data_IF_304362076427
#
_entry.id   IF_304362076427
#
_cell.length_a   1.000
_cell.length_b   1.000
_cell.length_c   1.000
_cell.angle_alpha   90.00
_cell.angle_beta   90.00
_cell.angle_gamma   90.00
#
_symmetry.space_group_name_H-M   'P 1'
#
loop_
_entity.id
_entity.type
_entity.pdbx_description
1 polymer ?
#
# COMPACT_ATOMS: atom_id res chain seq x y z
N UNK A 1 13.95 -21.53 -64.39
CA UNK A 1 14.87 -22.38 -64.59
C UNK A 1 15.69 -22.65 -63.64
N UNK A 2 16.00 -23.48 -62.81
CA UNK A 2 15.89 -25.11 -62.81
C UNK A 2 16.70 -25.98 -61.70
N UNK A 3 15.80 -26.20 -60.98
CA UNK A 3 15.53 -27.61 -60.30
C UNK A 3 17.23 -28.32 -60.00
N UNK A 4 17.31 -28.60 -58.47
CA UNK A 4 16.93 -29.88 -58.10
C UNK A 4 17.70 -31.30 -58.65
N UNK A 5 18.71 -31.39 -57.44
CA UNK A 5 18.62 -32.95 -57.68
C UNK A 5 19.16 -33.90 -58.74
N UNK A 6 20.27 -34.72 -57.95
CA UNK A 6 20.50 -36.04 -57.76
C UNK A 6 22.06 -36.44 -57.28
N UNK A 7 21.97 -37.28 -56.67
CA UNK A 7 22.28 -38.80 -56.50
C UNK A 7 23.80 -39.29 -56.11
N UNK A 8 24.79 -39.46 -54.73
CA UNK A 8 24.04 -40.78 -54.36
C UNK A 8 25.87 -41.67 -54.23
N UNK A 9 26.22 -41.67 -53.22
CA UNK A 9 26.75 -43.70 -52.82
C UNK A 9 27.51 -44.16 -52.12
N UNK A 10 27.39 -44.62 -51.34
CA UNK A 10 28.14 -45.63 -50.51
C UNK A 10 29.61 -44.71 -49.78
N UNK A 11 29.90 -45.53 -48.67
CA UNK A 11 29.38 -46.79 -47.95
C UNK A 11 29.84 -46.67 -46.49
N UNK A 12 29.21 -47.70 -45.59
CA UNK A 12 29.92 -48.02 -44.26
C UNK A 12 31.34 -48.40 -44.38
N UNK A 13 32.09 -48.18 -43.57
CA UNK A 13 33.46 -49.24 -42.51
C UNK A 13 34.45 -48.36 -41.69
N UNK A 14 34.24 -48.75 -40.16
CA UNK A 14 35.20 -48.80 -39.15
C UNK A 14 36.04 -47.97 -38.89
N UNK A 15 36.15 -46.97 -37.66
CA UNK A 15 36.68 -47.41 -36.55
C UNK A 15 38.48 -46.47 -36.83
N UNK A 16 38.24 -45.86 -35.80
CA UNK A 16 39.75 -45.30 -35.06
C UNK A 16 40.54 -44.14 -35.32
N UNK A 17 40.89 -43.71 -34.14
CA UNK A 17 41.88 -42.57 -33.57
C UNK A 17 41.11 -40.92 -33.95
N UNK A 18 40.75 -40.50 -33.16
CA UNK A 18 40.87 -39.03 -32.85
C UNK A 18 41.50 -38.95 -31.15
N UNK A 19 42.61 -37.90 -30.87
CA UNK A 19 43.26 -38.11 -30.15
C UNK A 19 43.20 -37.68 -28.61
N UNK A 20 43.05 -38.53 -27.80
CA UNK A 20 42.90 -38.03 -26.17
C UNK A 20 43.28 -36.56 -25.44
N UNK A 21 42.46 -35.34 -25.80
CA UNK A 21 43.24 -34.62 -24.72
C UNK A 21 41.85 -33.89 -24.36
N UNK A 22 41.77 -33.79 -22.89
CA UNK A 22 40.77 -33.00 -22.38
C UNK A 22 39.70 -33.96 -21.72
N UNK A 23 39.53 -34.80 -21.33
CA UNK A 23 38.37 -35.80 -20.07
C UNK A 23 38.84 -34.97 -18.97
N UNK A 24 37.96 -33.56 -18.78
CA UNK A 24 37.83 -33.16 -17.45
C UNK A 24 36.69 -33.83 -16.78
N UNK A 25 36.55 -34.46 -15.60
CA UNK A 25 35.10 -35.10 -15.08
C UNK A 25 34.35 -34.02 -15.09
N UNK A 26 33.38 -34.14 -15.91
CA UNK A 26 31.61 -33.18 -15.60
C UNK A 26 31.17 -33.53 -14.42
N UNK A 27 31.69 -33.56 -13.42
CA UNK A 27 30.99 -32.95 -12.23
C UNK A 27 29.80 -31.93 -12.05
N UNK A 28 29.44 -32.18 -13.64
CA UNK A 28 27.82 -31.67 -13.67
C UNK A 28 26.63 -31.86 -12.85
N UNK A 29 27.09 -31.34 -11.32
CA UNK A 29 25.91 -31.27 -10.46
C UNK A 29 25.14 -30.18 -10.94
N UNK A 30 24.42 -30.68 -12.14
CA UNK A 30 23.31 -29.62 -12.55
C UNK A 30 22.38 -29.77 -11.24
N UNK A 31 22.49 -28.81 -10.68
CA UNK A 31 21.47 -28.17 -9.35
C UNK A 31 20.56 -28.07 -10.16
N UNK A 32 19.09 -29.06 -9.86
CA UNK A 32 18.19 -29.08 -10.29
C UNK A 32 17.42 -28.04 -9.91
N UNK A 33 17.16 -27.20 -10.79
CA UNK A 33 16.74 -25.66 -11.05
C UNK A 33 15.36 -25.67 -9.75
N UNK A 34 14.97 -25.44 -8.55
CA UNK A 34 13.95 -25.13 -8.16
C UNK A 34 12.86 -25.50 -8.97
N UNK A 35 11.89 -26.91 -8.61
CA UNK A 35 11.18 -26.63 -9.53
C UNK A 35 10.07 -25.47 -9.75
N UNK A 36 9.50 -24.39 -11.06
CA UNK A 36 8.46 -23.34 -11.25
C UNK A 36 8.12 -23.31 -10.06
N UNK A 37 8.25 -22.47 -9.05
CA UNK A 37 7.41 -22.18 -7.46
C UNK A 37 6.10 -21.24 -8.50
N UNK A 38 5.15 -21.85 -8.74
CA UNK A 38 3.96 -20.85 -8.73
C UNK A 38 3.77 -20.27 -7.73
N UNK A 39 4.10 -18.90 -7.87
CA UNK A 39 4.16 -18.36 -6.76
C UNK A 39 2.87 -17.34 -6.28
N UNK A 40 1.57 -17.81 -6.45
CA UNK A 40 0.64 -16.98 -6.30
C UNK A 40 -0.62 -17.82 -5.35
N UNK A 41 -0.66 -19.05 -5.31
CA UNK A 41 -1.60 -19.73 -4.38
C UNK A 41 -1.20 -20.13 -3.21
N UNK A 42 -0.37 -19.68 -2.21
CA UNK A 42 -0.33 -19.82 -0.99
C UNK A 42 -0.95 -19.13 0.10
N UNK A 43 -1.75 -18.21 -0.17
CA UNK A 43 -2.68 -17.51 0.99
C UNK A 43 -3.65 -18.04 0.65
N UNK A 44 -3.51 -18.44 2.36
CA UNK A 44 -5.17 -19.27 3.07
C UNK A 44 -6.33 -18.72 2.07
N UNK A 45 -6.71 -17.34 2.68
CA UNK A 45 -7.90 -16.33 2.33
C UNK A 45 -8.22 -17.23 1.33
N UNK A 46 -6.76 -16.62 0.00
CA UNK A 46 -6.93 -16.66 -1.60
C UNK A 46 -7.94 -18.21 -1.55
N UNK A 47 -7.16 -19.07 -1.40
CA UNK A 47 -7.64 -20.48 -1.65
C UNK A 47 -9.15 -20.77 -1.19
N UNK A 48 -9.62 -19.94 0.38
CA UNK A 48 -10.98 -20.48 0.47
C UNK A 48 -11.85 -19.57 -0.24
N UNK A 49 -11.11 -18.34 -0.88
CA UNK A 49 -12.03 -17.69 -1.56
C UNK A 49 -11.87 -18.75 -3.56
N UNK A 50 -11.17 -19.41 -3.78
CA UNK A 50 -11.27 -19.51 -4.73
C UNK A 50 -12.32 -20.89 -4.60
N UNK A 51 -12.18 -21.60 -3.52
CA UNK A 51 -13.12 -22.65 -3.33
C UNK A 51 -14.34 -22.29 -3.02
N UNK A 52 -14.60 -20.86 -2.59
CA UNK A 52 -16.10 -20.81 -2.62
C UNK A 52 -16.52 -20.48 -3.93
N UNK A 53 -15.63 -19.75 -4.52
CA UNK A 53 -16.09 -19.14 -6.06
C UNK A 53 -16.08 -20.24 -6.65
N UNK A 54 -15.63 -21.25 -6.86
CA UNK A 54 -15.83 -22.77 -7.19
C UNK A 54 -17.30 -23.52 -7.20
N UNK A 55 -17.92 -23.23 -5.92
CA UNK A 55 -19.16 -23.39 -5.69
C UNK A 55 -20.19 -22.66 -6.45
N UNK A 56 -19.82 -21.27 -6.40
CA UNK A 56 -21.01 -21.01 -7.21
C UNK A 56 -21.43 -21.62 -8.56
N UNK A 57 -21.52 -21.91 -9.22
CA UNK A 57 -21.95 -22.10 -10.52
C UNK A 57 -22.42 -21.17 -11.17
N UNK A 58 -23.86 -21.17 -11.51
CA UNK A 58 -24.85 -19.88 -11.74
C UNK A 58 -25.26 -19.50 -10.73
N UNK A 59 -25.52 -19.70 -9.85
CA UNK A 59 -25.82 -18.80 -8.44
C UNK A 59 -25.22 -17.80 -8.27
N UNK A 60 -26.18 -16.95 -7.37
CA UNK A 60 -25.53 -15.90 -6.69
C UNK A 60 -24.71 -16.42 -5.77
N UNK A 61 -25.43 -17.38 -4.68
CA UNK A 61 -24.59 -18.18 -3.53
C UNK A 61 -24.56 -19.58 -3.62
N UNK A 62 -23.80 -19.77 -2.63
CA UNK A 62 -23.05 -21.60 -2.98
C UNK A 62 -24.15 -22.24 -1.86
N UNK A 63 -24.75 -23.40 -2.06
CA UNK A 63 -25.25 -23.97 -1.53
C UNK A 63 -24.60 -24.50 -0.23
N UNK A 64 -24.89 -24.32 1.16
CA UNK A 64 -24.60 -24.75 2.22
C UNK A 64 -24.51 -26.54 2.07
N UNK A 65 -25.43 -27.31 1.43
CA UNK A 65 -25.20 -28.58 1.19
C UNK A 65 -23.85 -29.22 0.85
N UNK A 66 -23.48 -28.20 0.04
CA UNK A 66 -21.97 -28.54 -0.80
C UNK A 66 -20.68 -28.42 0.19
N UNK A 67 -21.09 -27.77 1.42
CA UNK A 67 -19.79 -27.31 1.98
C UNK A 67 -19.77 -28.80 3.34
N UNK A 68 -18.75 -29.06 3.34
CA UNK A 68 -18.49 -30.02 4.49
C UNK A 68 -17.14 -29.51 5.41
N UNK A 69 -17.09 -28.70 6.49
CA UNK A 69 -16.27 -28.13 6.96
C UNK A 69 -15.45 -28.87 7.85
N UNK A 70 -16.13 -30.38 8.15
CA UNK A 70 -15.37 -31.77 8.92
C UNK A 70 -14.01 -31.97 7.86
N UNK A 71 -14.31 -32.19 6.57
CA UNK A 71 -13.72 -32.80 5.64
C UNK A 71 -12.63 -32.47 5.47
N UNK A 72 -12.73 -31.02 5.11
CA UNK A 72 -11.66 -29.94 4.79
C UNK A 72 -10.34 -30.32 5.37
N UNK A 73 -8.97 -30.65 5.28
CA UNK A 73 -7.89 -30.40 5.79
C UNK A 73 -7.59 -29.47 5.54
N UNK A 74 -7.55 -27.90 4.99
CA UNK A 74 -7.09 -26.84 4.68
C UNK A 74 -7.50 -25.63 5.45
N UNK A 75 -8.69 -26.19 5.61
CA UNK A 75 -9.58 -24.85 6.20
C UNK A 75 -10.51 -24.96 7.27
N UNK A 76 -10.94 -26.60 7.58
CA UNK A 76 -11.44 -26.84 8.60
C UNK A 76 -11.15 -27.02 10.35
N UNK A 77 -9.51 -26.91 10.55
CA UNK A 77 -9.24 -26.98 11.69
C UNK A 77 -9.29 -25.09 12.30
N UNK A 78 -9.21 -24.51 11.36
CA UNK A 78 -9.46 -22.67 11.37
C UNK A 78 -10.61 -22.50 10.53
N UNK A 79 -11.71 -22.83 10.96
CA UNK A 79 -12.79 -21.82 10.02
C UNK A 79 -13.85 -22.47 11.64
N UNK A 80 -15.01 -21.22 11.25
CA UNK A 80 -16.09 -21.24 11.72
C UNK A 80 -17.55 -21.21 10.81
N UNK A 81 -18.54 -22.28 10.88
CA UNK A 81 -19.71 -21.83 10.03
C UNK A 81 -20.40 -21.32 11.20
N UNK A 82 -21.52 -20.14 10.43
CA UNK A 82 -22.49 -19.04 11.36
C UNK A 82 -24.01 -19.44 11.16
N UNK A 83 -24.67 -19.98 11.70
CA UNK A 83 -26.09 -19.91 11.25
C UNK A 83 -26.94 -18.89 11.52
N UNK A 84 -27.53 -18.21 10.49
CA UNK A 84 -28.42 -17.00 10.83
C UNK A 84 -29.98 -17.06 10.76
N UNK A 85 -30.60 -18.51 10.38
CA UNK A 85 -31.45 -19.26 10.14
C UNK A 85 -32.50 -18.54 11.34
N UNK A 86 -31.88 -18.33 12.76
CA UNK A 86 -32.72 -18.00 13.93
C UNK A 86 -32.61 -16.52 14.17
N UNK A 87 -31.98 -15.89 13.51
CA UNK A 87 -32.13 -14.39 13.26
C UNK A 87 -30.74 -13.82 12.92
N UNK A 88 -30.11 -12.61 13.04
CA UNK A 88 -29.02 -12.06 12.59
C UNK A 88 -28.25 -11.44 14.07
N UNK A 89 -29.22 -11.16 14.80
CA UNK A 89 -28.37 -10.17 16.41
C UNK A 89 -27.92 -11.09 17.41
N UNK A 90 -27.74 -12.72 16.76
CA UNK A 90 -27.23 -13.65 18.15
C UNK A 90 -26.96 -14.96 17.34
N UNK A 91 -26.40 -15.08 16.08
CA UNK A 91 -26.54 -16.49 15.18
C UNK A 91 -25.50 -17.51 15.91
N UNK A 92 -26.77 -18.44 15.64
CA UNK A 92 -25.67 -19.95 16.41
C UNK A 92 -24.01 -20.39 15.47
N UNK A 93 -23.53 -20.87 16.23
CA UNK A 93 -22.06 -21.34 16.13
C UNK A 93 -22.60 -23.32 15.45
N UNK A 94 -22.48 -23.33 14.66
CA UNK A 94 -22.90 -24.45 14.04
C UNK A 94 -21.47 -26.03 13.62
N UNK A 95 -20.75 -25.17 13.67
CA UNK A 95 -19.33 -25.56 13.35
C UNK A 95 -17.98 -24.71 13.78
N UNK A 96 -17.18 -25.14 14.59
CA UNK A 96 -16.07 -24.52 15.20
C UNK A 96 -14.88 -25.62 15.03
N UNK A 97 -13.76 -24.88 14.26
CA UNK A 97 -12.48 -26.21 14.03
C UNK A 97 -11.51 -25.75 14.96
N UNK A 98 -10.84 -27.26 15.19
CA UNK A 98 -10.07 -27.46 16.31
C UNK A 98 -9.12 -26.28 16.70
N UNK A 99 -7.98 -25.84 16.17
CA UNK A 99 -7.09 -25.24 16.11
C UNK A 99 -7.53 -23.54 16.74
N UNK A 100 -9.13 -23.05 16.17
CA UNK A 100 -9.55 -21.95 16.45
C UNK A 100 -10.36 -22.02 18.10
N UNK A 101 -10.67 -23.07 17.99
CA UNK A 101 -11.50 -23.26 19.71
C UNK A 101 -10.14 -23.56 20.60
N UNK A 102 -8.97 -23.91 20.12
CA UNK A 102 -7.82 -24.11 21.02
C UNK A 102 -7.60 -23.08 21.55
N UNK A 103 -7.08 -21.64 20.64
CA UNK A 103 -6.73 -20.69 20.81
C UNK A 103 -7.41 -19.97 21.34
N UNK A 104 -8.64 -19.98 21.26
CA UNK A 104 -10.09 -19.02 22.13
C UNK A 104 -10.30 -19.61 23.39
N UNK A 105 -9.41 -20.87 23.88
CA UNK A 105 -9.81 -21.33 24.95
C UNK A 105 -11.34 -21.66 25.36
N UNK A 106 -11.92 -21.86 24.53
CA UNK A 106 -13.40 -22.23 24.29
C UNK A 106 -13.85 -23.59 24.93
N UNK A 107 -14.32 -23.64 25.57
CA UNK A 107 -15.20 -25.12 26.55
C UNK A 107 -16.20 -25.30 25.30
N UNK A 108 -16.45 -26.88 25.44
CA UNK A 108 -17.53 -27.61 24.46
C UNK A 108 -18.62 -26.85 24.34
N UNK A 109 -19.24 -26.04 25.09
CA UNK A 109 -20.68 -25.65 25.44
C UNK A 109 -20.93 -24.02 24.70
N UNK A 110 -20.10 -23.63 24.18
CA UNK A 110 -20.82 -22.46 23.61
C UNK A 110 -21.63 -22.37 21.99
N UNK A 111 -22.59 -22.46 21.81
CA UNK A 111 -23.59 -22.39 21.32
C UNK A 111 -24.17 -21.17 20.63
N UNK A 112 -23.86 -20.30 20.84
CA UNK A 112 -24.07 -18.91 20.35
C UNK A 112 -23.16 -17.55 20.44
N UNK A 113 -23.16 -16.78 19.40
CA UNK A 113 -22.05 -15.57 19.12
C UNK A 113 -21.91 -14.70 20.43
N UNK A 114 -23.06 -14.79 21.48
CA UNK A 114 -23.14 -14.42 22.92
C UNK A 114 -22.30 -14.89 23.53
N UNK A 115 -22.17 -15.70 23.61
CA UNK A 115 -21.13 -16.96 24.67
C UNK A 115 -19.51 -16.84 24.37
N UNK A 116 -19.30 -15.89 23.04
CA UNK A 116 -17.95 -15.80 22.60
C UNK A 116 -16.97 -15.08 23.64
N UNK A 117 -15.76 -15.35 24.11
CA UNK A 117 -15.27 -14.15 24.89
C UNK A 117 -14.53 -13.04 24.49
N UNK A 118 -14.97 -11.88 24.70
CA UNK A 118 -14.27 -10.83 24.95
C UNK A 118 -13.18 -10.84 24.27
N UNK A 119 -11.91 -9.97 23.20
CA UNK A 119 -11.31 -10.10 22.46
C UNK A 119 -10.40 -11.50 22.20
N UNK A 120 -11.39 -12.59 22.09
CA UNK A 120 -11.02 -13.48 21.50
C UNK A 120 -11.02 -13.19 19.32
N UNK A 121 -10.38 -14.05 18.92
CA UNK A 121 -10.74 -14.47 17.47
C UNK A 121 -11.93 -14.83 16.80
N UNK A 122 -12.81 -15.56 17.96
CA UNK A 122 -14.02 -15.36 17.30
C UNK A 122 -14.77 -14.32 17.18
N UNK A 123 -14.40 -13.45 18.22
CA UNK A 123 -14.94 -12.29 18.56
C UNK A 123 -14.66 -11.56 17.60
N UNK A 124 -13.46 -11.27 16.61
CA UNK A 124 -12.95 -10.59 16.09
C UNK A 124 -13.80 -10.90 14.57
N UNK A 125 -13.89 -12.08 14.24
CA UNK A 125 -14.92 -12.70 13.07
C UNK A 125 -16.40 -12.25 12.90
N UNK A 126 -16.82 -12.65 13.98
CA UNK A 126 -18.18 -12.17 14.39
C UNK A 126 -18.53 -10.70 14.32
N UNK A 127 -17.56 -9.47 14.55
CA UNK A 127 -17.81 -8.27 13.83
C UNK A 127 -18.42 -8.06 13.00
N UNK A 128 -17.87 -9.07 12.19
CA UNK A 128 -17.64 -8.17 10.15
C UNK A 128 -19.19 -8.90 9.88
N UNK A 129 -20.35 -10.13 10.14
CA UNK A 129 -21.18 -10.53 9.68
C UNK A 129 -21.81 -9.95 9.22
N UNK A 130 -22.68 -9.00 9.66
CA UNK A 130 -23.18 -7.58 9.84
C UNK A 130 -23.22 -7.08 8.29
N UNK A 131 -21.72 -6.53 7.54
CA UNK A 131 -21.16 -5.86 6.75
C UNK A 131 -21.62 -7.41 5.20
N UNK A 132 -21.21 -8.16 5.79
CA UNK A 132 -21.65 -9.31 4.75
C UNK A 132 -23.06 -9.13 4.07
N UNK A 133 -23.86 -9.61 5.45
CA UNK A 133 -25.39 -9.27 4.81
C UNK A 133 -25.70 -8.24 4.52
N UNK A 134 -25.34 -7.07 4.51
CA UNK A 134 -25.51 -5.93 3.94
C UNK A 134 -24.89 -5.52 2.60
N UNK A 135 -24.01 -6.03 2.12
CA UNK A 135 -23.09 -6.20 0.95
C UNK A 135 -23.25 -7.13 -0.08
N UNK A 136 -23.74 -8.40 0.50
CA UNK A 136 -24.27 -9.55 -0.31
C UNK A 136 -23.00 -9.94 -0.67
N UNK A 137 -21.57 -9.72 -0.11
CA UNK A 137 -20.32 -10.44 -0.77
C UNK A 137 -19.31 -11.02 0.21
N UNK A 138 -18.64 -11.58 -0.40
CA UNK A 138 -17.25 -12.20 0.83
C UNK A 138 -17.02 -10.74 0.86
N UNK A 139 -16.42 -11.18 2.52
CA UNK A 139 -15.39 -9.86 3.16
C UNK A 139 -13.73 -10.42 3.48
N UNK A 140 -13.04 -10.25 3.02
CA UNK A 140 -11.48 -10.62 3.41
C UNK A 140 -11.44 -9.36 4.82
N UNK A 141 -10.73 -9.41 5.86
CA UNK A 141 -10.34 -8.94 7.01
C UNK A 141 -8.61 -9.35 7.04
N UNK A 142 -8.04 -8.61 8.02
CA UNK A 142 -6.99 -8.57 8.30
C UNK A 142 -6.48 -8.03 9.43
N UNK A 143 -5.85 -7.69 10.76
CA UNK A 143 -5.68 -6.98 11.94
C UNK A 143 -4.64 -7.42 13.03
N UNK A 144 -4.03 -6.78 13.76
CA UNK A 144 -3.71 -7.13 15.09
C UNK A 144 -4.64 -7.01 15.88
N UNK A 145 -4.26 -7.75 17.01
CA UNK A 145 -5.07 -7.49 18.55
C UNK A 145 -4.07 -8.49 19.79
N UNK A 146 -3.90 -7.54 20.76
CA UNK A 146 -3.40 -8.26 21.87
C UNK A 146 -4.52 -9.15 22.37
N UNK A 147 -4.29 -10.49 22.68
CA UNK A 147 -4.94 -11.73 23.34
C UNK A 147 -5.30 -11.53 24.71
N UNK A 148 -5.98 -12.38 25.30
CA UNK A 148 -6.16 -12.65 26.92
C UNK A 148 -5.14 -12.72 27.60
N UNK A 149 -3.64 -13.25 26.67
CA UNK A 149 -2.40 -13.83 27.46
C UNK A 149 -1.70 -12.72 27.12
N UNK A 150 -1.67 -11.00 26.74
CA UNK A 150 -1.24 -10.42 26.67
C UNK A 150 0.21 -10.18 25.23
N UNK A 151 -0.25 -11.42 23.90
CA UNK A 151 0.27 -11.30 22.98
C UNK A 151 -0.03 -10.81 21.93
N UNK A 152 0.46 -10.37 21.34
CA UNK A 152 0.02 -9.71 20.00
C UNK A 152 -0.13 -10.34 19.02
N UNK A 153 -1.38 -10.89 18.18
CA UNK A 153 -1.55 -11.94 17.40
C UNK A 153 -1.90 -10.79 16.10
N UNK A 154 -1.55 -11.07 15.22
CA UNK A 154 -1.80 -11.13 13.98
C UNK A 154 -2.27 -11.86 13.17
N UNK A 155 -4.20 -11.59 12.52
CA UNK A 155 -4.63 -12.50 11.83
C UNK A 155 -5.51 -12.08 10.35
N UNK A 156 -5.46 -12.65 9.63
CA UNK A 156 -6.19 -12.66 8.49
C UNK A 156 -7.41 -13.78 8.20
N UNK A 157 -8.65 -13.20 8.37
CA UNK A 157 -9.82 -14.26 7.81
C UNK A 157 -10.26 -13.87 6.62
N UNK A 158 -11.35 -14.41 6.01
CA UNK A 158 -12.17 -13.80 5.15
C UNK A 158 -13.74 -14.94 5.44
N UNK A 159 -14.71 -14.03 5.86
CA UNK A 159 -16.22 -14.47 5.49
C UNK A 159 -16.83 -14.69 4.21
N UNK A 160 -17.47 -16.03 4.14
CA UNK A 160 -18.21 -16.25 2.57
C UNK A 160 -19.62 -16.41 2.79
N UNK A 161 -20.36 -15.72 2.34
CA UNK A 161 -21.46 -16.17 2.47
C UNK A 161 -22.32 -17.32 2.25
N UNK A 162 -23.44 -17.69 2.42
CA UNK A 162 -24.00 -19.09 1.68
C UNK A 162 -25.66 -19.24 1.77
N UNK A 163 -26.20 -19.78 1.05
CA UNK A 163 -27.68 -19.48 0.50
C UNK A 163 -28.45 -20.88 0.57
N UNK A 164 -29.39 -20.27 1.18
CA UNK A 164 -29.99 -22.43 0.59
C UNK A 164 -31.10 -21.98 -0.77
N UNK A 165 -31.57 -20.64 -0.37
CA UNK A 165 -32.53 -20.40 -1.71
C UNK A 165 -32.20 -19.63 -2.57
N UNK A 166 -30.88 -18.89 -2.85
CA UNK A 166 -30.11 -18.02 -3.69
C UNK A 166 -30.29 -16.66 -3.52
N UNK A 167 -31.38 -16.35 -2.19
CA UNK A 167 -31.92 -14.97 -2.09
C UNK A 167 -31.65 -14.70 -0.27
N UNK A 168 -31.47 -15.36 0.45
CA UNK A 168 -31.16 -15.25 1.37
C UNK A 168 -29.95 -15.56 2.26
N UNK A 169 -29.25 -14.97 2.94
CA UNK A 169 -27.93 -15.33 3.35
C UNK A 169 -28.35 -15.72 4.99
N UNK A 170 -28.15 -16.96 4.71
CA UNK A 170 -28.76 -18.18 5.77
C UNK A 170 -27.60 -18.65 6.24
N UNK A 171 -26.18 -18.25 5.80
CA UNK A 171 -24.99 -19.01 6.38
C UNK A 171 -23.80 -18.24 6.31
N UNK A 172 -23.15 -18.39 7.04
CA UNK A 172 -21.46 -17.62 6.79
C UNK A 172 -20.34 -18.26 7.45
N UNK A 173 -19.59 -19.05 6.46
CA UNK A 173 -18.71 -19.75 6.42
C UNK A 173 -17.21 -18.60 6.80
N UNK A 174 -16.49 -18.75 7.66
CA UNK A 174 -15.19 -17.98 8.07
C UNK A 174 -14.00 -18.90 7.95
N UNK A 175 -12.99 -17.93 7.79
CA UNK A 175 -11.66 -18.84 7.40
C UNK A 175 -11.12 -17.92 8.17
N UNK A 176 -10.10 -18.30 8.89
CA UNK A 176 -9.11 -17.32 9.98
C UNK A 176 -7.56 -17.98 9.89
N UNK A 177 -6.64 -17.13 9.40
CA UNK A 177 -5.41 -18.08 10.23
C UNK A 177 -4.64 -16.61 11.00
N UNK A 178 -3.85 -17.07 11.83
CA UNK A 178 -3.10 -16.35 13.19
C UNK A 178 -2.03 -16.68 13.07
N UNK A 179 -0.52 -15.63 13.44
CA UNK A 179 0.80 -15.87 13.64
C UNK A 179 1.06 -14.96 15.16
N UNK A 180 0.86 -15.45 16.21
CA UNK A 180 1.29 -14.89 17.40
C UNK A 180 2.94 -13.96 17.45
N UNK A 181 2.83 -13.11 17.75
CA UNK A 181 4.15 -12.17 17.80
C UNK A 181 4.94 -12.15 19.37
N UNK A 182 5.73 -12.89 19.24
CA UNK A 182 6.37 -12.76 20.52
C UNK A 182 6.72 -11.16 20.96
N UNK A 183 5.97 -10.99 22.25
CA UNK A 183 6.08 -9.67 22.54
C UNK A 183 7.94 -9.41 23.23
N UNK A 184 8.08 -8.26 22.82
CA UNK A 184 9.91 -7.55 23.49
C UNK A 184 10.01 -7.85 24.66
N UNK A 185 9.69 -8.28 25.52
CA UNK A 185 10.07 -8.90 26.91
C UNK A 185 10.06 -10.10 27.35
N UNK A 186 9.50 -11.42 26.17
CA UNK A 186 9.79 -12.36 25.73
C UNK A 186 11.02 -12.60 25.29
N UNK A 187 11.49 -11.72 24.65
CA UNK A 187 13.07 -11.38 23.75
C UNK A 187 13.69 -11.47 24.65
N UNK A 188 13.67 -10.36 25.89
CA UNK A 188 14.40 -9.47 26.32
C UNK A 188 14.88 -11.09 27.74
N UNK A 189 13.52 -11.69 28.35
CA UNK A 189 14.09 -12.60 28.89
C UNK A 189 14.92 -13.61 28.24
N UNK A 190 14.66 -14.11 27.06
CA UNK A 190 15.25 -15.03 26.74
C UNK A 190 16.67 -14.50 25.79
N UNK A 191 16.98 -13.02 25.81
CA UNK A 191 18.01 -12.67 25.61
C UNK A 191 19.05 -12.29 27.20
N UNK A 192 18.55 -12.88 27.85
CA UNK A 192 18.90 -12.62 29.35
C UNK A 192 19.49 -13.92 29.52
N UNK A 193 18.68 -15.13 29.49
CA UNK A 193 18.41 -15.95 29.81
C UNK A 193 19.79 -17.01 28.90
N UNK A 194 20.17 -16.29 27.94
CA UNK A 194 20.76 -16.70 26.93
C UNK A 194 22.41 -15.89 27.38
N UNK A 195 22.18 -14.74 27.61
CA UNK A 195 23.30 -14.08 28.12
C UNK A 195 23.74 -15.01 29.78
N UNK A 196 23.21 -15.04 30.36
CA UNK A 196 23.38 -15.57 31.64
C UNK A 196 24.23 -17.17 31.68
N UNK A 197 23.32 -17.57 30.68
CA UNK A 197 24.15 -18.95 29.90
C UNK A 197 25.36 -18.61 29.69
N UNK A 198 25.80 -17.99 28.23
CA UNK A 198 26.95 -17.52 28.02
C UNK A 198 28.21 -16.82 29.37
N UNK A 199 27.49 -16.42 30.31
CA UNK A 199 28.53 -15.95 30.83
C UNK A 199 28.56 -16.94 32.14
N UNK A 200 27.92 -18.69 32.45
CA UNK A 200 28.47 -19.56 33.45
C UNK A 200 28.66 -20.42 32.68
N UNK A 201 29.47 -20.02 31.08
CA UNK A 201 30.22 -21.15 30.80
C UNK A 201 31.46 -20.82 31.27
N UNK A 202 31.95 -22.65 31.68
CA UNK A 202 33.38 -22.39 32.19
C UNK A 202 34.04 -22.31 31.36
N UNK A 203 35.39 -21.14 31.32
CA UNK A 203 36.21 -21.14 30.21
C UNK A 203 37.24 -22.22 29.66
N UNK A 204 36.90 -22.68 28.76
CA UNK A 204 37.35 -24.30 27.60
C UNK A 204 39.16 -24.08 28.08
N UNK A 205 39.20 -25.04 28.65
CA UNK A 205 41.30 -25.18 29.01
C UNK A 205 41.16 -25.89 27.46
N UNK A 206 41.95 -25.19 26.81
CA UNK A 206 42.55 -26.02 25.61
C UNK A 206 43.84 -26.10 25.91
N UNK A 207 43.64 -27.88 26.49
CA UNK A 207 45.01 -28.61 26.75
C UNK A 207 45.78 -28.80 25.20
N UNK A 208 46.35 -28.27 24.94
CA UNK A 208 47.18 -28.66 23.49
C UNK A 208 47.75 -29.55 24.02
N UNK A 209 48.15 -30.60 22.83
CA UNK A 209 48.79 -31.65 23.19
C UNK A 209 50.18 -31.97 23.23
N UNK A 210 50.52 -31.98 23.87
CA UNK A 210 52.44 -32.36 24.19
C UNK A 210 52.70 -33.38 23.25
N UNK A 211 53.60 -33.03 21.99
CA UNK A 211 54.28 -33.78 20.96
C UNK A 211 55.50 -33.59 21.81
N UNK A 212 56.25 -34.32 22.42
CA UNK A 212 57.26 -34.74 22.59
C UNK A 212 58.38 -35.58 21.58
N UNK A 213 59.37 -35.39 20.77
CA UNK A 213 60.34 -35.64 20.34
C UNK A 213 60.30 -35.89 18.78
N UNK A 214 61.60 -35.69 17.89
CA UNK A 214 61.35 -35.21 16.28
C UNK A 214 62.66 -34.79 16.07
N UNK A 215 63.94 -35.26 15.89
CA UNK A 215 65.33 -34.73 15.80
C UNK A 215 66.46 -34.14 14.90
N UNK A 216 66.45 -32.71 14.85
CA UNK A 216 67.99 -32.11 14.61
C UNK A 216 68.03 -30.79 15.13
N UNK A 217 68.68 -30.54 15.69
CA UNK A 217 69.53 -29.55 16.18
C UNK A 217 70.47 -28.51 15.06
N UNK A 218 70.24 -27.27 14.94
CA UNK A 218 71.48 -26.44 14.76
C UNK A 218 70.85 -24.98 15.06
N UNK A 219 71.62 -24.40 16.14
CA UNK A 219 71.97 -22.98 16.22
C UNK A 219 71.54 -21.65 15.32
N UNK A 220 71.01 -20.73 16.44
CA UNK A 220 71.26 -19.33 15.46
C UNK A 220 70.86 -18.75 14.15
N UNK A 221 70.83 -17.55 14.12
CA UNK A 221 70.26 -16.23 15.00
C UNK A 221 69.26 -15.56 14.68
N UNK A 222 68.75 -14.30 15.99
CA UNK A 222 67.70 -13.72 15.03
C UNK A 222 68.15 -12.70 14.43
N UNK A 223 67.86 -12.14 12.92
CA UNK A 223 68.12 -11.27 12.13
C UNK A 223 66.99 -10.84 11.97
N UNK A 224 65.99 -9.50 11.97
CA UNK A 224 65.24 -8.69 12.12
C UNK A 224 65.17 -8.40 10.31
N UNK A 225 64.24 -8.86 9.44
CA UNK A 225 64.10 -8.02 7.89
C UNK A 225 62.34 -7.89 8.34
N UNK A 226 62.05 -6.95 8.28
CA UNK A 226 61.01 -5.95 7.94
C UNK A 226 59.94 -6.73 7.10
N UNK A 227 58.66 -6.72 7.02
CA UNK A 227 57.46 -7.30 6.47
C UNK A 227 56.24 -5.85 6.88
N UNK A 228 55.95 -5.84 5.62
CA UNK A 228 55.05 -4.87 5.57
C UNK A 228 53.66 -5.53 6.24
N UNK A 229 52.84 -4.60 6.99
CA UNK A 229 51.38 -5.32 7.49
C UNK A 229 50.68 -5.11 6.46
N UNK A 230 49.95 -6.71 6.29
CA UNK A 230 49.15 -7.11 5.41
C UNK A 230 48.03 -6.31 5.80
N UNK A 231 47.26 -5.79 4.97
CA UNK A 231 45.72 -5.58 4.84
C UNK A 231 45.00 -5.48 6.17
N UNK A 232 44.59 -4.53 6.76
CA UNK A 232 43.38 -4.34 7.57
C UNK A 232 42.11 -4.79 6.82
N UNK A 233 41.41 -5.84 7.71
CA UNK A 233 40.75 -6.21 7.23
C UNK A 233 39.15 -5.26 8.19
N UNK A 234 39.16 -3.85 8.16
CA UNK A 234 38.00 -3.16 8.28
C UNK A 234 37.20 -3.90 7.90
N UNK A 235 36.18 -3.96 9.36
CA UNK A 235 34.84 -4.63 8.98
C UNK A 235 34.01 -3.77 8.57
N UNK A 236 33.51 -3.65 7.48
CA UNK A 236 32.53 -3.09 6.27
C UNK A 236 31.21 -3.28 7.46
N UNK A 237 30.79 -1.70 7.63
CA UNK A 237 30.20 -1.27 8.06
C UNK A 237 28.38 -1.76 7.81
N UNK A 238 27.40 -2.57 8.40
CA UNK A 238 26.40 -2.89 7.80
C UNK A 238 25.74 -1.67 7.79
N UNK A 239 25.28 -0.70 6.75
CA UNK A 239 24.61 0.11 6.17
C UNK A 239 23.04 -0.84 6.80
N UNK A 240 22.56 -0.49 7.33
CA UNK A 240 21.37 -0.87 7.67
C UNK A 240 20.07 -0.20 6.39
N UNK A 241 20.57 -1.07 5.69
CA UNK A 241 19.36 -1.20 4.77
C UNK A 241 18.53 -1.15 5.15
N UNK A 242 16.94 0.10 5.06
CA UNK A 242 16.24 -0.21 5.35
C UNK A 242 15.39 -0.81 3.82
N UNK A 243 14.50 -2.20 4.35
CA UNK A 243 13.87 -3.01 3.58
C UNK A 243 12.70 -2.27 2.16
N UNK A 244 12.33 -0.52 3.17
CA UNK A 244 11.49 -0.04 1.92
C UNK A 244 12.04 1.16 1.39
N UNK A 245 13.77 1.10 1.13
CA UNK A 245 14.52 2.60 0.93
C UNK A 245 14.99 1.85 -0.18
N UNK A 246 14.86 2.62 -1.60
CA UNK A 246 15.64 1.89 -2.85
C UNK A 246 16.99 2.94 -2.70
N UNK A 247 18.33 2.04 -3.47
CA UNK A 247 18.89 3.06 -3.46
C UNK A 247 18.91 3.81 -4.58
N UNK A 248 19.91 4.55 -4.40
CA UNK A 248 19.62 5.91 -5.70
C UNK A 248 19.82 6.02 -6.90
N UNK A 249 20.18 4.69 -7.25
CA UNK A 249 20.26 4.61 -8.71
C UNK A 249 18.99 3.35 -9.25
N UNK A 250 18.03 3.06 -8.19
CA UNK A 250 17.12 2.54 -8.54
C UNK A 250 16.39 3.12 -9.55
N UNK A 251 15.82 2.03 -10.53
CA UNK A 251 15.07 2.37 -11.71
C UNK A 251 13.83 3.17 -11.74
N UNK A 252 13.43 4.23 -12.40
CA UNK A 252 12.10 5.05 -12.08
C UNK A 252 10.52 3.66 -12.08
N UNK A 253 10.88 2.42 -12.67
CA UNK A 253 10.16 1.47 -12.55
C UNK A 253 9.70 0.80 -11.42
N UNK A 254 11.26 0.94 -10.89
CA UNK A 254 10.90 0.06 -9.53
C UNK A 254 10.34 1.48 -8.29
N UNK A 255 10.73 2.25 -8.14
CA UNK A 255 10.11 3.67 -7.86
C UNK A 255 8.47 3.68 -7.86
N UNK A 256 8.13 3.55 -8.99
CA UNK A 256 6.69 3.11 -9.54
C UNK A 256 5.92 2.05 -8.78
N UNK A 257 6.95 1.08 -8.82
CA UNK A 257 6.47 -0.91 -8.18
C UNK A 257 6.20 -0.41 -6.96
N UNK A 258 7.04 0.07 -6.19
CA UNK A 258 7.24 0.56 -4.20
C UNK A 258 6.28 1.30 -3.85
N UNK A 259 6.00 2.56 -5.10
CA UNK A 259 4.35 3.16 -4.80
C UNK A 259 3.06 2.43 -4.84
N UNK A 260 3.08 1.93 -6.10
CA UNK A 260 1.47 0.93 -6.28
C UNK A 260 1.76 -0.35 -4.82
N UNK A 261 2.62 -1.07 -4.40
CA UNK A 261 2.93 -1.71 -3.63
C UNK A 261 2.24 -1.05 -2.28
N UNK A 262 2.85 -0.02 -1.47
CA UNK A 262 2.52 0.81 -0.70
C UNK A 262 1.02 1.33 -0.87
N UNK A 263 0.43 1.74 -2.08
CA UNK A 263 -0.92 2.11 -2.07
C UNK A 263 -2.21 0.37 -2.03
N UNK A 264 -1.58 -0.60 -2.97
CA UNK A 264 -2.37 -1.90 -2.51
C UNK A 264 -2.26 -1.98 -1.23
N UNK A 265 -1.50 -1.97 -0.39
CA UNK A 265 -0.95 -2.35 0.98
C UNK A 265 -2.57 -1.25 1.63
N UNK A 266 -2.31 -0.14 1.48
CA UNK A 266 -3.11 1.11 1.72
C UNK A 266 -4.47 0.14 1.73
N UNK A 267 -4.82 0.31 0.50
CA UNK A 267 -6.06 -0.23 -0.49
C UNK A 267 -6.66 -1.38 0.66
N UNK A 268 -5.98 -2.26 1.07
CA UNK A 268 -6.26 -3.37 1.64
C UNK A 268 -6.56 -3.35 3.04
N UNK A 269 -5.43 -2.07 3.67
CA UNK A 269 -5.80 -1.60 5.05
C UNK A 269 -7.08 -0.30 5.44
N UNK A 270 -8.04 -0.23 4.17
CA UNK A 270 -9.26 0.73 3.95
C UNK A 270 -9.65 0.86 5.62
N UNK A 271 -9.59 0.25 6.33
CA UNK A 271 -10.62 0.33 7.80
C UNK A 271 -10.03 0.05 8.98
N UNK A 272 -8.65 0.34 8.85
CA UNK A 272 -7.67 0.16 10.38
C UNK A 272 -6.35 0.76 10.17
N UNK A 273 -5.76 1.84 9.66
CA UNK A 273 -4.74 2.72 9.67
C UNK A 273 -4.70 4.16 8.56
N UNK A 274 -4.43 4.93 9.18
CA UNK A 274 -4.42 5.91 8.98
C UNK A 274 -2.82 6.07 7.98
N UNK A 275 -2.11 5.15 8.90
CA UNK A 275 -0.49 5.45 8.87
C UNK A 275 -0.16 4.51 7.09
N UNK A 276 -0.81 3.17 6.50
CA UNK A 276 -0.37 2.70 5.54
C UNK A 276 -0.77 4.12 3.88
N UNK A 277 -2.18 4.35 4.64
CA UNK A 277 -2.63 5.89 3.59
C UNK A 277 -1.65 6.73 3.42
N UNK A 278 -1.07 6.89 4.81
CA UNK A 278 0.12 8.08 4.46
C UNK A 278 1.46 7.40 4.16
N UNK A 279 2.16 6.68 4.06
CA UNK A 279 2.77 5.67 3.69
C UNK A 279 2.78 5.83 2.02
N UNK A 280 1.63 5.72 1.73
CA UNK A 280 1.13 5.35 0.20
C UNK A 280 1.47 6.84 -0.77
N UNK A 281 1.08 8.11 0.18
CA UNK A 281 0.84 9.01 -0.32
C UNK A 281 2.61 9.59 -0.13
N UNK A 282 3.64 9.26 0.78
CA UNK A 282 4.97 9.66 1.02
C UNK A 282 5.39 8.62 -0.28
N UNK A 283 5.29 7.40 -0.43
CA UNK A 283 6.02 6.90 -1.66
C UNK A 283 5.56 7.25 -3.19
N UNK A 284 3.79 7.81 -3.30
CA UNK A 284 3.93 8.46 -4.11
C UNK A 284 4.41 10.21 -4.70
N UNK A 285 4.76 10.62 -3.20
CA UNK A 285 5.42 11.61 -3.63
C UNK A 285 7.19 11.61 -3.77
N UNK A 286 7.98 10.22 -3.35
CA UNK A 286 8.93 10.28 -3.47
C UNK A 286 9.19 9.15 -5.01
N UNK A 287 8.20 8.93 -5.43
CA UNK A 287 8.07 8.43 -7.12
C UNK A 287 7.80 10.12 -7.81
N UNK A 288 7.18 10.76 -7.61
CA UNK A 288 7.46 12.05 -8.20
C UNK A 288 8.68 12.94 -8.53
N UNK A 289 9.27 13.07 -7.43
CA UNK A 289 10.57 13.47 -7.19
C UNK A 289 11.70 12.74 -7.87
N UNK A 290 11.33 11.13 -8.21
CA UNK A 290 12.00 10.64 -9.18
C UNK A 290 11.41 10.97 -10.49
N UNK A 291 10.85 11.10 -11.29
CA UNK A 291 9.82 11.29 -12.49
C UNK A 291 10.49 12.73 -12.87
N UNK A 292 11.29 13.89 -11.96
CA UNK A 292 11.68 14.91 -11.96
C UNK A 292 13.01 14.49 -12.57
N UNK A 293 13.63 14.07 -12.06
CA UNK A 293 15.08 13.45 -12.24
C UNK A 293 15.31 12.77 -13.53
N UNK A 294 13.82 11.66 -13.87
CA UNK A 294 14.13 10.93 -15.32
C UNK A 294 13.05 11.35 -15.90
N UNK A 295 12.68 12.59 -16.36
CA UNK A 295 11.26 12.87 -17.06
C UNK A 295 11.45 11.97 -18.62
N UNK A 296 12.74 11.52 -19.30
CA UNK A 296 11.87 10.41 -20.45
C UNK A 296 11.30 9.09 -19.91
N UNK A 297 12.31 8.60 -19.03
CA UNK A 297 11.38 7.30 -18.48
C UNK A 297 9.81 7.62 -17.77
N UNK A 298 9.55 8.88 -17.58
CA UNK A 298 8.47 9.11 -17.28
C UNK A 298 7.58 9.09 -18.03
N UNK A 299 7.68 9.67 -19.26
CA UNK A 299 7.42 9.50 -20.84
C UNK A 299 6.92 8.22 -20.83
N UNK A 300 8.02 7.64 -21.07
CA UNK A 300 7.27 6.05 -21.23
C UNK A 300 6.35 5.48 -20.18
N UNK A 301 6.23 5.48 -19.26
CA UNK A 301 5.73 4.81 -18.53
C UNK A 301 3.98 5.57 -18.53
N UNK A 302 3.87 6.97 -19.04
CA UNK A 302 3.02 7.45 -19.51
C UNK A 302 1.95 7.28 -20.72
N UNK A 303 2.73 7.01 -21.50
CA UNK A 303 2.50 6.37 -22.76
C UNK A 303 1.77 4.96 -22.70
N UNK A 304 2.53 3.78 -22.07
CA UNK A 304 2.14 2.33 -21.72
C UNK A 304 0.96 2.20 -21.32
N UNK A 305 0.67 3.36 -20.15
CA UNK A 305 -0.24 3.81 -19.06
C UNK A 305 -1.69 4.35 -20.18
N UNK A 306 -1.74 4.84 -20.91
CA UNK A 306 -2.75 5.61 -21.49
C UNK A 306 -3.10 7.32 -21.07
N UNK A 307 -1.83 7.36 -20.49
CA UNK A 307 -1.97 8.86 -19.82
C UNK A 307 -1.16 9.72 -20.53
N UNK A 308 -1.68 11.20 -20.19
CA UNK A 308 -0.97 12.14 -20.82
C UNK A 308 -0.51 12.95 -19.75
N UNK A 309 0.69 13.59 -20.06
CA UNK A 309 1.18 14.88 -19.20
C UNK A 309 0.15 15.96 -19.10
N UNK A 310 -0.14 16.59 -17.47
CA UNK A 310 -0.81 17.73 -17.35
C UNK A 310 0.42 18.80 -16.97
N UNK A 311 0.49 19.72 -17.61
CA UNK A 311 0.74 21.36 -17.86
C UNK A 311 0.25 21.95 -16.39
N UNK A 312 -1.02 21.59 -16.40
CA UNK A 312 -2.35 22.73 -15.49
C UNK A 312 -2.53 21.79 -14.15
N UNK A 313 -2.01 20.30 -13.82
CA UNK A 313 -2.18 19.49 -13.32
C UNK A 313 -1.09 18.33 -12.90
N UNK A 314 0.11 18.61 -12.71
CA UNK A 314 1.32 18.11 -12.87
C UNK A 314 1.06 16.80 -11.84
N UNK A 315 0.57 16.76 -10.84
CA UNK A 315 0.54 15.56 -10.02
C UNK A 315 -0.56 14.75 -9.93
N UNK A 316 -1.21 15.07 -11.01
CA UNK A 316 -2.50 13.90 -11.77
C UNK A 316 -2.16 12.72 -12.07
N UNK A 317 -1.77 12.69 -12.86
CA UNK A 317 -0.60 11.81 -13.56
C UNK A 317 -0.34 10.90 -12.61
N UNK A 318 0.76 11.45 -11.84
CA UNK A 318 1.30 10.61 -10.96
C UNK A 318 0.25 9.86 -9.83
N UNK A 319 -0.57 10.16 -9.67
CA UNK A 319 -1.57 9.47 -8.31
C UNK A 319 -1.85 8.45 -9.52
N UNK A 320 -2.40 8.77 -10.40
CA UNK A 320 -3.32 7.82 -11.33
C UNK A 320 -2.45 6.33 -11.50
N UNK A 321 -1.19 6.90 -11.97
CA UNK A 321 0.16 5.78 -11.64
C UNK A 321 0.65 5.14 -10.61
N UNK A 322 0.27 5.44 -9.63
CA UNK A 322 0.34 4.97 -8.21
C UNK A 322 -0.82 4.24 -7.87
N UNK A 323 -2.03 5.45 -7.58
CA UNK A 323 -3.43 4.12 -7.31
C UNK A 323 -4.31 4.00 -7.98
N UNK A 324 -4.17 3.96 -9.74
CA UNK A 324 -4.83 3.65 -10.50
C UNK A 324 -5.80 4.61 -11.40
N UNK A 325 -6.44 4.35 -12.22
CA UNK A 325 -6.86 4.97 -13.36
C UNK A 325 -8.15 5.14 -12.90
N UNK A 326 -8.68 4.44 -12.00
CA UNK A 326 -10.31 3.77 -12.03
C UNK A 326 -10.32 3.96 -10.38
N UNK A 327 -9.55 4.58 -9.59
CA UNK A 327 -9.53 4.96 -8.15
C UNK A 327 -10.39 6.07 -7.78
N UNK A 328 -10.97 6.48 -7.00
CA UNK A 328 -12.10 7.16 -6.46
C UNK A 328 -11.91 8.57 -6.82
N UNK A 329 -12.14 9.57 -7.76
CA UNK A 329 -11.94 10.69 -8.44
C UNK A 329 -11.95 11.37 -7.30
N UNK A 330 -12.24 11.53 -6.40
CA UNK A 330 -12.37 12.71 -5.03
C UNK A 330 -11.03 12.54 -4.25
N UNK A 331 -10.72 11.05 -3.93
CA UNK A 331 -9.40 10.53 -3.20
C UNK A 331 -7.85 10.98 -3.73
N UNK A 332 -8.25 10.49 -5.22
CA UNK A 332 -7.23 11.47 -6.37
C UNK A 332 -7.42 12.74 -6.46
N UNK A 333 -8.07 13.59 -6.37
CA UNK A 333 -8.13 15.01 -6.18
C UNK A 333 -7.26 15.46 -5.15
N UNK A 334 -7.66 14.50 -3.99
CA UNK A 334 -7.04 15.45 -2.40
C UNK A 334 -5.75 14.72 -2.40
N UNK A 335 -5.19 13.56 -2.74
CA UNK A 335 -3.73 13.23 -2.85
C UNK A 335 -2.86 14.07 -4.00
N UNK A 336 -3.05 14.37 -5.38
CA UNK A 336 -2.85 15.24 -5.80
C UNK A 336 -2.33 16.60 -5.51
N UNK A 337 -3.65 17.03 -4.87
CA UNK A 337 -3.03 18.52 -4.08
C UNK A 337 -2.24 18.35 -2.48
N UNK A 338 -2.51 17.30 -1.80
CA UNK A 338 -1.31 16.63 -0.82
C UNK A 338 0.07 16.42 -1.45
N UNK A 339 0.20 16.21 -2.42
CA UNK A 339 1.74 15.77 -3.22
C UNK A 339 1.83 17.28 -3.71
N UNK A 340 0.94 18.50 -4.28
CA UNK A 340 1.45 19.81 -4.77
C UNK A 340 1.87 20.54 -3.25
N UNK A 341 1.16 20.04 -2.02
CA UNK A 341 1.66 20.90 -0.72
C UNK A 341 2.93 20.65 -0.53
N UNK A 342 3.92 19.33 -1.07
CA UNK A 342 4.19 18.43 -0.37
C UNK A 342 5.59 19.32 -0.92
N UNK A 343 5.59 19.32 -2.86
CA UNK A 343 6.39 20.22 -3.81
C UNK A 343 6.62 21.61 -3.47
N UNK A 344 5.53 22.22 -3.02
CA UNK A 344 5.72 23.68 -2.89
C UNK A 344 6.90 23.69 -1.32
N UNK A 345 6.46 22.88 -0.65
CA UNK A 345 7.57 23.12 0.97
C UNK A 345 8.62 22.54 0.90
N UNK A 346 8.64 21.81 -0.69
CA UNK A 346 10.41 21.38 -0.67
C UNK A 346 10.60 20.13 0.45
N UNK A 347 9.36 19.62 0.88
CA UNK A 347 9.65 17.87 1.67
C UNK A 347 10.50 17.16 1.13
N UNK A 348 11.44 16.43 1.87
CA UNK A 348 12.39 15.79 1.15
C UNK A 348 11.78 14.26 1.02
N UNK A 349 12.81 13.76 0.64
CA UNK A 349 12.56 11.73 -0.21
C UNK A 349 12.24 11.40 1.41
N UNK A 350 11.39 10.21 1.46
CA UNK A 350 11.39 9.12 2.79
C UNK A 350 10.64 10.03 3.83
N UNK A 351 10.51 12.02 3.66
CA UNK A 351 10.10 12.65 4.82
C UNK A 351 8.39 12.68 4.81
N UNK A 352 7.74 12.64 3.73
CA UNK A 352 6.56 13.40 4.01
C UNK A 352 5.28 12.64 4.14
N UNK A 353 5.64 11.05 4.49
CA UNK A 353 5.14 10.68 5.61
C UNK A 353 4.35 10.79 7.05
N UNK A 354 5.61 10.73 7.14
CA UNK A 354 6.01 11.02 8.69
C UNK A 354 5.52 12.44 8.88
N UNK A 355 5.47 13.82 7.77
CA UNK A 355 5.11 15.21 7.92
C UNK A 355 3.44 14.68 7.95
N UNK A 356 2.86 14.25 6.75
CA UNK A 356 1.21 14.36 7.55
C UNK A 356 1.16 13.29 8.54
N UNK A 357 1.28 12.74 9.15
CA UNK A 357 1.28 12.10 10.55
C UNK A 357 1.32 13.21 11.89
N UNK A 358 2.99 13.63 11.50
CA UNK A 358 2.45 14.66 12.60
C UNK A 358 2.05 16.11 12.51
N UNK A 359 1.58 16.36 11.09
CA UNK A 359 1.34 17.44 11.09
C UNK A 359 -0.47 18.01 11.47
N UNK A 360 -0.70 18.75 12.20
CA UNK A 360 -2.05 19.05 12.78
C UNK A 360 -3.31 18.73 12.06
N UNK A 361 -4.10 18.44 11.95
CA UNK A 361 -5.54 17.73 10.97
C UNK A 361 -4.86 17.24 9.98
N UNK A 362 -3.91 16.55 10.31
CA UNK A 362 -3.06 15.58 9.29
C UNK A 362 -3.22 15.98 7.66
N UNK A 363 -3.64 14.72 6.61
CA UNK A 363 -4.11 14.80 5.21
C UNK A 363 -5.00 16.05 4.73
N UNK A 364 -6.30 16.36 5.62
CA UNK A 364 -7.20 16.57 5.17
C UNK A 364 -6.60 18.64 5.64
N UNK A 365 -5.73 18.63 6.66
CA UNK A 365 -5.80 19.71 6.71
C UNK A 365 -4.47 20.45 5.92
N UNK A 366 -3.50 19.68 5.46
CA UNK A 366 -2.62 19.85 4.28
C UNK A 366 -3.12 20.26 2.45
N UNK A 367 -4.33 19.30 2.64
CA UNK A 367 -5.67 19.61 1.29
C UNK A 367 -6.33 21.00 1.41
N UNK A 368 -6.75 21.17 2.51
CA UNK A 368 -7.36 22.59 2.69
C UNK A 368 -6.39 23.44 2.86
N UNK A 369 -5.32 23.81 2.95
CA UNK A 369 -4.22 24.69 2.81
C UNK A 369 -3.92 24.38 1.45
N UNK A 370 -3.79 23.94 1.00
CA UNK A 370 -3.13 23.76 -0.45
C UNK A 370 -4.82 24.10 -1.53
N UNK A 371 -5.67 23.63 -0.94
CA UNK A 371 -6.63 24.39 -1.79
C UNK A 371 -7.13 25.73 -2.02
N UNK A 372 -6.58 26.26 -0.03
CA UNK A 372 -6.36 28.11 -0.47
C UNK A 372 -5.82 28.54 -1.56
N UNK A 373 -4.03 28.04 -1.07
CA UNK A 373 -3.40 28.49 -1.47
C UNK A 373 -3.57 28.47 -3.03
N UNK A 374 -3.91 27.55 -3.65
CA UNK A 374 -4.28 27.24 -5.14
C UNK A 374 -5.49 28.14 -5.44
N UNK A 375 -6.57 28.48 -4.64
CA UNK A 375 -7.33 29.84 -5.56
C UNK A 375 -6.44 30.75 -5.21
N UNK A 376 -6.53 31.78 -7.01
CA UNK A 376 -6.24 32.63 -7.31
C UNK A 376 -6.74 33.73 -6.37
N UNK A 377 -6.24 34.36 -5.70
CA UNK A 377 -7.12 35.52 -5.24
C UNK A 377 -8.20 36.13 -5.70
N UNK A 378 -9.66 35.78 -5.30
CA UNK A 378 -10.71 35.72 -5.84
C UNK A 378 -11.18 36.70 -6.77
N UNK A 379 -10.37 37.37 -7.25
CA UNK A 379 -10.60 38.96 -8.23
C UNK A 379 -10.11 38.24 -9.70
N UNK A 380 -8.98 37.70 -9.49
CA UNK A 380 -8.04 37.47 -11.08
C UNK A 380 -8.81 36.49 -12.26
N UNK A 381 -9.41 35.35 -11.00
CA UNK A 381 -9.51 34.16 -11.53
C UNK A 381 -11.03 34.42 -11.95
N UNK A 382 -11.61 34.94 -11.46
CA UNK A 382 -13.37 35.51 -11.78
C UNK A 382 -13.41 36.38 -13.07
N UNK A 383 -12.45 37.14 -12.82
CA UNK A 383 -12.11 38.11 -14.42
C UNK A 383 -12.25 37.67 -15.21
N UNK A 384 -10.92 36.50 -15.21
CA UNK A 384 -10.41 35.60 -16.20
C UNK A 384 -12.17 34.87 -16.66
N UNK A 385 -12.36 34.17 -15.95
CA UNK A 385 -14.36 33.71 -16.25
C UNK A 385 -15.36 33.93 -16.81
N UNK A 386 -14.98 35.84 -16.54
CA UNK A 386 -16.31 36.84 -17.06
C UNK A 386 -16.00 36.98 -18.55
N UNK A 387 -14.94 36.69 -19.29
CA UNK A 387 -14.29 36.79 -20.44
C UNK A 387 -13.75 37.96 -20.69
N UNK A 388 -12.28 38.55 -21.55
CA UNK A 388 -11.99 39.60 -22.05
C UNK A 388 -13.61 40.70 -22.25
N UNK A 389 -14.16 40.22 -23.06
CA UNK A 389 -15.27 40.73 -23.76
C UNK A 389 -15.92 41.22 -22.75
N UNK A 390 -16.27 40.98 -21.74
CA UNK A 390 -17.28 41.32 -20.60
C UNK A 390 -16.33 42.35 -19.53
N UNK A 391 -15.15 42.57 -19.63
CA UNK A 391 -14.32 43.81 -19.01
C UNK A 391 -14.37 44.72 -20.05
N UNK A 392 -13.67 44.38 -21.34
CA UNK A 392 -13.90 45.63 -22.44
C UNK A 392 -15.31 46.44 -22.13
N UNK A 393 -16.66 45.68 -22.05
CA UNK A 393 -17.60 46.33 -21.88
C UNK A 393 -17.71 47.43 -21.34
N UNK A 394 -17.17 46.87 -19.49
CA UNK A 394 -17.19 47.50 -18.36
C UNK A 394 -16.27 48.81 -18.43
N UNK A 395 -14.96 48.67 -19.32
CA UNK A 395 -14.09 49.44 -19.85
C UNK A 395 -14.58 50.47 -20.94
N UNK A 396 -15.26 50.29 -21.80
CA UNK A 396 -15.86 51.80 -22.78
C UNK A 396 -17.45 51.93 -22.16
N UNK A 397 -18.05 51.21 -21.19
CA UNK A 397 -19.16 51.81 -20.82
C UNK A 397 -19.05 53.39 -20.17
N UNK A 398 -19.79 54.22 -20.47
CA UNK A 398 -20.11 55.55 -20.49
C UNK A 398 -20.34 55.95 -18.86
N UNK A 399 -19.92 56.65 -18.16
CA UNK A 399 -19.64 57.05 -17.09
C UNK A 399 -21.65 57.46 -16.48
N UNK A 400 -21.84 57.43 -15.15
CA UNK A 400 -22.89 57.68 -14.71
C UNK A 400 -23.18 58.73 -13.88
N UNK A 401 -24.11 59.21 -13.65
CA UNK A 401 -24.36 60.21 -12.32
C UNK A 401 -25.02 59.43 -11.32
N UNK A 402 -25.24 59.62 -10.18
CA UNK A 402 -25.88 59.02 -9.29
C UNK A 402 -27.28 59.18 -9.27
N UNK A 403 -27.87 60.77 -9.80
CA UNK A 403 -29.09 61.09 -9.87
C UNK A 403 -29.60 60.37 -11.68
N UNK A 404 -29.10 59.52 -12.35
CA UNK A 404 -29.28 58.78 -13.85
C UNK A 404 -29.73 57.71 -13.31
N UNK A 405 -29.22 56.73 -11.96
CA UNK A 405 -28.76 55.48 -11.53
C UNK A 405 -30.67 55.04 -11.36
N UNK A 406 -31.02 54.17 -11.69
CA UNK A 406 -32.65 54.05 -11.13
C UNK A 406 -31.74 52.20 -9.80
N UNK A 407 -31.89 52.95 -8.59
CA UNK A 407 -31.55 52.08 -7.77
C UNK A 407 -32.84 50.82 -7.15
N UNK A 408 -33.90 51.19 -8.12
CA UNK A 408 -35.17 49.96 -7.75
C UNK A 408 -36.04 50.40 -6.14
N UNK A 409 -36.89 48.78 -5.65
CA UNK A 409 -37.21 49.21 -4.64
C UNK A 409 -35.90 48.75 -3.58
N UNK A 410 -35.26 48.11 -3.41
CA UNK A 410 -34.18 47.55 -2.06
C UNK A 410 -33.49 48.95 -0.87
N UNK A 411 -33.35 49.24 -0.19
CA UNK A 411 -32.86 49.99 1.06
C UNK A 411 -31.58 50.43 0.61
N UNK A 412 -30.12 48.88 -0.02
CA UNK A 412 -29.30 49.22 -0.19
C UNK A 412 -28.44 48.62 -1.65
N UNK A 413 -28.21 49.68 -2.02
CA UNK A 413 -27.86 49.14 -3.89
C UNK A 413 -26.17 48.94 -3.63
N UNK A 414 -25.54 48.38 -4.74
CA UNK A 414 -23.99 48.25 -4.99
C UNK A 414 -23.95 48.67 -6.11
N UNK A 415 -22.64 49.62 -6.54
CA UNK A 415 -22.64 50.09 -7.74
C UNK A 415 -21.22 50.35 -8.00
N UNK A 416 -21.06 49.74 -9.38
CA UNK A 416 -19.58 49.19 -9.92
C UNK A 416 -19.21 50.92 -10.22
N UNK A 417 -18.03 51.01 -9.81
CA UNK A 417 -17.41 52.16 -10.52
C UNK A 417 -15.70 51.81 -11.22
N UNK A 418 -15.07 52.24 -11.78
CA UNK A 418 -14.17 52.42 -12.56
C UNK A 418 -12.91 53.36 -12.24
N UNK A 419 -11.90 53.46 -12.39
CA UNK A 419 -11.38 54.19 -11.73
C UNK A 419 -10.52 54.71 -13.64
N UNK A 420 -10.91 55.79 -13.72
CA UNK A 420 -9.94 56.04 -14.85
C UNK A 420 -8.70 56.61 -15.06
N UNK A 421 -7.87 57.08 -16.23
CA UNK A 421 -7.00 57.82 -16.39
C UNK A 421 -6.44 58.77 -15.50
N UNK A 422 -7.16 59.71 -14.41
CA UNK A 422 -6.81 60.66 -14.20
C UNK A 422 -6.85 60.26 -12.35
N UNK A 423 -7.38 59.24 -12.30
CA UNK A 423 -7.57 58.16 -10.72
C UNK A 423 -8.77 58.63 -10.17
N UNK A 424 -9.82 59.37 -11.06
CA UNK A 424 -11.61 59.74 -10.45
C UNK A 424 -12.13 58.58 -10.41
N UNK A 425 -13.55 58.01 -9.96
CA UNK A 425 -14.07 57.06 -10.07
C UNK A 425 -15.36 57.42 -10.83
N UNK A 426 -15.50 56.61 -11.69
CA UNK A 426 -16.86 56.50 -12.76
C UNK A 426 -17.45 55.38 -12.78
N UNK A 427 -18.85 56.17 -12.39
CA UNK A 427 -20.16 54.82 -12.19
C UNK A 427 -20.20 54.50 -13.36
N UNK A 428 -20.20 52.75 -13.40
CA UNK A 428 -21.09 52.33 -14.90
C UNK A 428 -22.06 51.80 -14.50
N UNK A 429 -22.39 50.99 -13.10
CA UNK A 429 -24.19 51.68 -13.19
C UNK A 429 -24.12 50.23 -12.19
N UNK A 430 -25.79 49.83 -11.50
CA UNK A 430 -25.97 48.89 -10.44
C UNK A 430 -25.53 47.79 -10.55
N UNK A 431 -25.37 46.76 -9.67
CA UNK A 431 -25.82 45.36 -9.59
C UNK A 431 -26.76 45.03 -9.11
N UNK A 432 -27.70 44.89 -10.43
CA UNK A 432 -29.20 43.85 -10.18
C UNK A 432 -29.80 42.51 -9.67
N UNK A 433 -30.21 42.16 -9.23
CA UNK A 433 -31.14 41.04 -9.27
C UNK A 433 -30.44 39.76 -7.89
N UNK A 434 -29.27 40.23 -7.21
CA UNK A 434 -28.78 39.67 -6.76
C UNK A 434 -28.30 39.97 -5.01
N UNK A 435 -29.34 39.86 -4.25
CA UNK A 435 -29.50 40.24 -2.61
C UNK A 435 -28.54 39.28 -1.99
N UNK A 436 -28.37 38.29 -2.55
CA UNK A 436 -27.20 37.38 -1.50
C UNK A 436 -25.42 38.30 -2.10
N UNK A 437 -25.32 38.66 -3.18
CA UNK A 437 -24.27 39.64 -3.36
C UNK A 437 -24.34 41.19 -2.55
N UNK A 438 -25.41 41.95 -2.45
CA UNK A 438 -25.68 42.85 -2.02
C UNK A 438 -25.25 43.00 -0.33
N UNK A 439 -25.77 41.52 0.51
CA UNK A 439 -25.96 41.74 1.38
C UNK A 439 -23.90 40.83 1.82
N UNK A 440 -23.27 40.82 0.82
CA UNK A 440 -22.17 40.05 1.48
C UNK A 440 -21.42 41.20 1.11
N UNK A 441 -21.48 42.29 0.08
CA UNK A 441 -20.68 43.72 0.14
C UNK A 441 -21.09 44.09 1.18
N UNK A 442 -21.99 44.23 1.91
CA UNK A 442 -22.68 44.86 3.11
C UNK A 442 -21.43 44.80 4.41
N UNK A 443 -21.48 43.29 4.16
CA UNK A 443 -20.46 42.55 5.57
C UNK A 443 -19.40 43.23 5.15
N UNK A 444 -18.55 43.85 4.51
CA UNK A 444 -17.34 44.00 4.15
C UNK A 444 -17.10 45.46 4.16
N UNK A 445 -18.26 46.38 4.18
CA UNK A 445 -18.06 47.82 3.77
C UNK A 445 -17.61 48.24 5.62
N UNK A 446 -16.08 49.01 5.30
CA UNK A 446 -15.20 49.46 6.35
C UNK A 446 -16.11 51.08 6.40
N UNK A 447 -16.62 51.36 7.59
CA UNK A 447 -16.96 52.94 7.70
C UNK A 447 -16.11 53.86 8.78
#
# INVERSE_FOLDING_TARGET
>A
MENLQNYSEIGDQDRDSAPDYATFPDDDGAVEAPPPISQDERRMHVRAYNFWAGMLGERLFPSIEDLSPESDPDFGPNSVLLDFTNGIENPTIQFLGQSLRAECEIDVSITAVADVPARSLLSRITDHYLQIIANQAPIGFEAEFVNQRGATIMYRGILLPFSTDDETIDFIYGVINWKEVATDAARQDIEDEVSEAMLSVPARIVAGPVWEDGPRSANMDHQQLELTPAQQIVPDALETEDPDQLAEDASLADWLALARNSADNAAHCEQRSRAALYAAIGKAYDFYLMTERYPDDYQLLLEDSGLAVQERAPMTPIVKLVFGVRYDKTRLTEYAAALKYAARHAIEKGAFADFISEHDGGLKAIVYAERQAGRPSGLLSKVRAIGENFLAKLRSAPSRELQDIDAGDSEFVVLVARKDQNGELAIVGPVRGNDQLTNQALKHTQF
#
